data_IF_097652622689
#
_entry.id   IF_097652622689
#
_cell.length_a   1.000
_cell.length_b   1.000
_cell.length_c   1.000
_cell.angle_alpha   90.00
_cell.angle_beta   90.00
_cell.angle_gamma   90.00
#
_symmetry.space_group_name_H-M   'P 1'
#
loop_
_entity.id
_entity.type
_entity.pdbx_description
1 polymer ?
#
# COMPACT_ATOMS: atom_id res chain seq x y z
N UNK A 1 30.44 11.66 5.58
CA UNK A 1 30.68 9.95 5.85
C UNK A 1 29.28 9.06 4.43
N UNK A 2 29.61 8.34 3.41
CA UNK A 2 29.10 8.03 3.01
C UNK A 2 28.49 6.54 3.71
N UNK A 3 27.42 6.64 3.99
CA UNK A 3 26.47 5.81 4.79
C UNK A 3 25.75 4.32 3.87
N UNK A 4 26.65 3.17 4.68
CA UNK A 4 26.57 1.65 3.96
C UNK A 4 25.42 1.29 3.51
N UNK A 5 25.53 0.82 2.60
CA UNK A 5 23.89 0.01 1.84
C UNK A 5 23.51 -1.51 3.01
N UNK A 6 22.00 -1.23 3.39
CA UNK A 6 21.91 -2.82 4.04
C UNK A 6 21.68 -3.84 3.22
N UNK A 7 21.46 -4.90 3.80
CA UNK A 7 21.47 -6.24 2.97
C UNK A 7 20.25 -6.23 2.57
N UNK A 8 19.74 -6.98 1.75
CA UNK A 8 18.41 -7.91 1.21
C UNK A 8 17.88 -7.81 2.48
N UNK A 9 16.68 -7.03 1.84
CA UNK A 9 15.44 -6.69 3.38
C UNK A 9 14.84 -7.73 2.54
N UNK A 10 14.33 -8.05 1.72
CA UNK A 10 13.24 -9.31 0.90
C UNK A 10 13.49 -10.47 0.37
N UNK A 11 12.88 -11.38 0.90
CA UNK A 11 12.81 -12.48 0.17
C UNK A 11 11.62 -13.44 -0.69
N UNK A 12 11.87 -13.96 -1.39
CA UNK A 12 10.14 -14.82 -1.91
C UNK A 12 10.70 -15.98 -1.69
N UNK A 13 9.01 -16.66 -1.37
CA UNK A 13 8.86 -17.76 -0.43
C UNK A 13 8.09 -18.03 -1.47
N UNK A 14 8.69 -19.25 -2.31
CA UNK A 14 7.51 -20.37 -3.18
C UNK A 14 6.24 -20.42 -2.61
N UNK A 15 5.44 -20.43 -3.58
CA UNK A 15 3.79 -20.74 -3.16
C UNK A 15 3.45 -19.51 -2.88
N UNK A 16 3.87 -18.39 -1.83
CA UNK A 16 3.27 -17.22 -0.98
C UNK A 16 3.95 -15.90 -1.45
N UNK A 17 4.87 -16.06 -2.13
CA UNK A 17 5.62 -14.15 -2.97
C UNK A 17 6.36 -14.08 -2.50
N UNK A 18 6.88 -12.14 -2.45
CA UNK A 18 7.73 -11.47 -1.83
C UNK A 18 7.38 -11.18 -0.32
N UNK A 19 8.30 -11.52 0.61
CA UNK A 19 7.86 -10.77 1.70
C UNK A 19 9.34 -10.44 2.67
N UNK A 20 9.19 -9.99 3.97
CA UNK A 20 10.50 -9.27 4.20
C UNK A 20 11.26 -10.48 5.21
N UNK A 21 12.82 -9.87 4.96
CA UNK A 21 13.51 -11.48 5.93
C UNK A 21 13.13 -11.16 7.52
N UNK A 22 13.00 -12.34 8.09
CA UNK A 22 12.67 -12.01 9.46
C UNK A 22 14.08 -11.16 10.71
N UNK A 23 13.56 -10.23 11.10
CA UNK A 23 15.04 -9.73 11.82
C UNK A 23 15.48 -9.00 11.57
N UNK A 24 15.81 -8.88 10.04
CA UNK A 24 16.66 -8.11 8.96
C UNK A 24 15.97 -6.70 9.35
N UNK A 25 17.87 -6.08 9.75
CA UNK A 25 17.88 -4.77 9.64
C UNK A 25 17.41 -4.22 8.48
N UNK A 26 16.40 -2.52 8.23
CA UNK A 26 16.81 -1.94 7.60
C UNK A 26 16.81 -0.50 7.38
N UNK A 27 17.25 0.27 6.60
CA UNK A 27 18.09 1.91 6.73
C UNK A 27 17.11 2.48 5.10
N UNK A 28 16.28 3.24 5.54
CA UNK A 28 15.60 4.55 4.31
C UNK A 28 16.22 5.54 4.81
N UNK A 29 16.31 6.09 3.18
CA UNK A 29 16.65 7.36 2.56
C UNK A 29 16.65 7.87 1.92
N UNK A 30 15.77 7.10 0.42
CA UNK A 30 15.27 7.43 -0.74
C UNK A 30 14.10 8.26 -0.41
N UNK A 31 13.55 8.66 0.70
CA UNK A 31 11.95 9.68 0.59
C UNK A 31 12.14 9.48 2.28
N UNK A 32 12.42 10.75 2.81
CA UNK A 32 12.43 10.74 4.44
C UNK A 32 13.33 10.00 4.89
N UNK A 33 12.94 9.67 6.28
CA UNK A 33 14.25 8.23 6.60
C UNK A 33 13.84 8.05 7.71
N UNK A 34 14.00 6.53 8.35
CA UNK A 34 13.95 5.56 9.08
C UNK A 34 15.02 4.85 9.20
N UNK A 35 15.39 3.70 10.62
CA UNK A 35 16.20 2.61 10.61
C UNK A 35 15.68 1.81 11.90
N UNK A 36 15.25 0.43 11.45
CA UNK A 36 14.95 -0.33 12.47
C UNK A 36 15.56 -1.79 11.85
N UNK A 37 14.47 -2.84 12.67
CA UNK A 37 14.51 -4.21 12.02
C UNK A 37 13.18 -4.54 12.30
N UNK A 38 12.81 -5.51 11.23
CA UNK A 38 11.74 -6.18 10.75
C UNK A 38 12.00 -7.31 12.23
N UNK A 39 10.47 -7.57 12.19
CA UNK A 39 10.01 -8.26 13.70
C UNK A 39 10.51 -9.81 13.30
N UNK A 40 10.56 -10.49 14.40
CA UNK A 40 11.06 -12.01 14.20
C UNK A 40 10.30 -13.04 13.12
N UNK A 41 9.12 -12.29 12.55
CA UNK A 41 7.82 -12.90 11.49
C UNK A 41 8.44 -12.40 10.16
N UNK A 42 9.07 -11.39 10.05
CA UNK A 42 9.64 -10.57 8.49
C UNK A 42 8.40 -9.56 8.36
N UNK A 43 7.26 -8.73 9.41
CA UNK A 43 6.84 -7.32 9.40
C UNK A 43 7.56 -6.06 10.07
N UNK A 44 7.40 -4.84 9.08
CA UNK A 44 7.70 -3.93 9.90
C UNK A 44 6.42 -3.41 11.19
N UNK A 45 6.77 -4.02 12.41
CA UNK A 45 5.72 -3.84 13.44
C UNK A 45 6.68 -3.89 14.14
N UNK A 46 5.82 -3.91 15.72
CA UNK A 46 6.42 -4.79 16.88
C UNK A 46 6.37 -6.24 16.72
N UNK A 47 7.11 -7.11 17.98
CA UNK A 47 7.10 -8.54 17.92
C UNK A 47 5.90 -8.71 18.43
N UNK A 48 5.05 -9.74 17.98
CA UNK A 48 3.60 -10.36 17.65
C UNK A 48 3.69 -12.05 17.79
N UNK A 49 2.71 -12.34 18.65
CA UNK A 49 2.80 -14.02 18.74
C UNK A 49 1.92 -14.30 17.96
N UNK A 50 1.57 -15.58 17.06
CA UNK A 50 0.61 -15.97 16.50
C UNK A 50 -0.73 -16.10 16.98
N UNK A 51 -0.31 -16.79 18.56
CA UNK A 51 -1.54 -16.84 19.77
C UNK A 51 -1.97 -15.85 19.99
N UNK A 52 -3.48 -15.72 19.85
CA UNK A 52 -4.07 -14.27 20.29
C UNK A 52 -4.05 -14.17 21.95
N UNK A 53 -3.28 -13.72 23.08
CA UNK A 53 -3.74 -13.51 24.55
C UNK A 53 -5.37 -13.01 24.52
N UNK A 54 -5.97 -13.84 25.50
CA UNK A 54 -7.20 -13.67 26.09
C UNK A 54 -8.21 -12.30 26.32
N UNK A 55 -7.06 -11.33 26.53
CA UNK A 55 -7.57 -10.28 26.72
C UNK A 55 -7.43 -9.31 25.80
N UNK A 56 -6.80 -9.50 24.54
CA UNK A 56 -6.19 -8.48 22.99
C UNK A 56 -7.31 -8.76 22.17
N UNK A 57 -7.78 -7.46 21.97
CA UNK A 57 -8.66 -7.26 20.22
C UNK A 57 -7.38 -6.88 19.47
N UNK A 58 -7.31 -7.83 18.45
CA UNK A 58 -6.41 -7.47 17.11
C UNK A 58 -6.70 -6.61 15.92
N UNK A 59 -6.51 -5.66 15.65
CA UNK A 59 -6.48 -5.15 14.71
C UNK A 59 -5.55 -5.45 13.06
N UNK A 60 -5.60 -6.57 12.22
CA UNK A 60 -4.74 -6.15 11.07
C UNK A 60 -5.29 -5.40 10.12
N UNK A 61 -3.69 -4.43 10.02
CA UNK A 61 -4.06 -3.59 8.45
C UNK A 61 -2.76 -4.42 7.46
N UNK A 62 -3.26 -4.17 6.22
CA UNK A 62 -2.95 -4.78 5.06
C UNK A 62 -2.37 -3.56 4.40
N UNK A 63 -1.75 -3.39 3.68
CA UNK A 63 -1.74 -2.24 2.43
C UNK A 63 -0.35 -2.06 1.67
N UNK A 64 0.48 -1.04 1.24
CA UNK A 64 1.31 -1.00 0.51
C UNK A 64 2.43 -0.22 1.10
N UNK A 65 2.99 0.18 0.65
CA UNK A 65 4.43 1.28 1.25
C UNK A 65 3.95 2.43 2.23
N UNK A 66 2.49 2.71 1.91
CA UNK A 66 1.83 3.66 3.08
C UNK A 66 1.69 2.83 4.94
N UNK A 67 1.46 1.40 4.54
CA UNK A 67 1.24 0.59 5.69
C UNK A 67 2.56 0.43 6.19
N UNK A 68 3.73 0.21 5.19
CA UNK A 68 5.24 -0.34 5.88
C UNK A 68 5.72 1.04 6.35
N UNK A 69 5.39 1.82 5.53
CA UNK A 69 5.59 2.97 6.14
C UNK A 69 7.28 3.30 6.58
N UNK A 70 8.07 3.29 5.53
CA UNK A 70 9.58 3.26 5.63
C UNK A 70 10.30 4.31 5.94
N UNK A 71 9.32 5.31 5.51
CA UNK A 71 9.83 7.29 5.36
C UNK A 71 9.67 7.75 6.50
N UNK A 72 8.91 7.04 7.54
CA UNK A 72 9.33 7.79 9.07
C UNK A 72 9.52 6.71 10.11
N UNK A 73 9.87 7.25 11.04
CA UNK A 73 10.02 6.16 12.33
C UNK A 73 8.95 5.15 12.55
N UNK A 74 9.30 4.12 12.95
CA UNK A 74 8.07 3.15 13.35
C UNK A 74 6.83 3.31 13.95
N UNK A 75 7.70 4.07 14.97
CA UNK A 75 5.99 4.58 16.05
C UNK A 75 5.88 5.61 15.63
N UNK A 76 5.70 6.37 14.63
CA UNK A 76 5.53 7.41 13.80
C UNK A 76 4.94 7.24 12.97
N UNK A 77 4.22 5.64 12.70
CA UNK A 77 4.10 4.95 11.38
C UNK A 77 2.63 5.15 11.65
N UNK A 78 1.36 4.92 10.76
CA UNK A 78 -0.65 5.53 10.99
C UNK A 78 -0.55 4.27 11.62
N UNK A 79 -0.41 3.20 12.08
CA UNK A 79 -0.41 1.59 12.82
C UNK A 79 -0.34 2.03 14.17
N UNK A 80 1.14 2.62 14.28
CA UNK A 80 1.57 2.69 15.96
C UNK A 80 0.79 3.85 16.46
N UNK A 81 0.53 4.58 15.91
CA UNK A 81 0.10 5.92 16.37
C UNK A 81 -1.67 5.42 16.44
N UNK A 82 -1.88 4.92 15.81
CA UNK A 82 -3.64 3.75 16.07
C UNK A 82 -3.29 3.41 17.49
N UNK A 83 -2.40 1.99 17.26
CA UNK A 83 -2.37 1.50 18.69
C UNK A 83 -2.45 2.25 19.94
N UNK A 84 -1.47 3.39 19.18
CA UNK A 84 -1.09 4.24 20.96
C UNK A 84 -2.43 4.78 21.25
N UNK A 85 -2.99 5.42 20.30
CA UNK A 85 -4.66 6.24 20.14
C UNK A 85 -5.91 4.96 20.86
N UNK A 86 -6.11 3.89 20.17
CA UNK A 86 -6.76 3.28 21.00
C UNK A 86 -6.34 2.76 22.58
N UNK A 87 -4.86 2.03 22.49
CA UNK A 87 -5.10 2.04 24.23
C UNK A 87 -5.02 3.09 25.30
N UNK A 88 -4.83 4.21 24.68
CA UNK A 88 -4.83 5.62 24.98
C UNK A 88 -6.08 5.75 26.09
N UNK A 89 -7.13 5.76 24.89
CA UNK A 89 -8.69 5.82 24.86
C UNK A 89 -9.23 4.75 25.87
N UNK A 90 -8.90 3.59 26.36
CA UNK A 90 -9.40 2.13 26.62
C UNK A 90 -9.82 2.90 28.29
N UNK A 91 -11.50 1.95 27.84
CA UNK A 91 -11.77 2.41 29.39
C UNK A 91 -12.22 0.59 29.47
N UNK A 92 -12.27 -0.20 28.45
CA UNK A 92 -12.39 -1.70 28.83
C UNK A 92 -10.89 -2.63 29.32
N UNK A 93 -11.11 -3.81 29.51
CA UNK A 93 -10.09 -4.82 30.45
C UNK A 93 -9.76 -5.36 28.89
N UNK A 94 -9.69 -4.87 27.39
CA UNK A 94 -8.73 -5.23 26.57
C UNK A 94 -7.83 -4.33 26.25
N UNK A 95 -6.58 -5.28 25.74
CA UNK A 95 -5.55 -4.25 24.80
C UNK A 95 -5.64 -4.15 23.57
N UNK A 96 -5.20 -3.16 22.77
CA UNK A 96 -5.32 -3.34 21.41
C UNK A 96 -3.89 -3.76 20.71
N UNK A 97 -4.12 -4.84 20.34
CA UNK A 97 -2.57 -4.94 19.12
C UNK A 97 -2.90 -4.50 17.66
N UNK A 98 -2.19 -3.36 16.66
CA UNK A 98 -2.67 -3.25 15.57
C UNK A 98 -1.24 -3.41 14.65
N UNK A 99 -1.35 -4.47 14.03
CA UNK A 99 -0.76 -5.18 13.22
C UNK A 99 -0.28 -4.41 11.59
N UNK A 100 0.79 -4.34 11.55
CA UNK A 100 1.33 -3.99 10.40
C UNK A 100 1.68 -5.16 9.17
N UNK A 101 0.73 -5.39 8.31
CA UNK A 101 1.69 -6.32 6.92
C UNK A 101 1.37 -5.72 6.10
N UNK A 102 1.88 -4.36 5.96
CA UNK A 102 2.23 -3.43 5.04
C UNK A 102 3.71 -3.95 3.71
N UNK A 103 3.19 -3.93 2.28
CA UNK A 103 4.58 -4.09 1.94
C UNK A 103 4.50 -3.18 0.47
N UNK A 104 5.64 -2.50 -0.08
CA UNK A 104 5.66 -1.41 -1.10
C UNK A 104 5.60 -2.06 -2.45
N UNK A 105 4.82 -1.40 -3.02
CA UNK A 105 4.52 -1.92 -4.84
C UNK A 105 3.41 -3.11 -4.75
N UNK A 106 2.32 -3.47 -3.65
CA UNK A 106 1.42 -4.35 -3.60
C UNK A 106 0.09 -4.03 -3.87
N UNK A 107 -0.16 -4.48 -4.90
CA UNK A 107 -1.75 -4.19 -4.96
C UNK A 107 -2.56 -5.72 -3.95
N UNK A 108 -4.18 -4.94 -4.41
CA UNK A 108 -5.42 -5.67 -3.36
C UNK A 108 -4.93 -7.29 -3.65
N UNK A 109 -4.58 -7.64 -4.74
CA UNK A 109 -4.14 -8.98 -4.56
C UNK A 109 -3.21 -9.71 -3.65
N UNK A 110 -2.32 -8.81 -3.85
CA UNK A 110 -1.26 -9.06 -3.09
C UNK A 110 -1.62 -9.23 -1.74
N UNK A 111 -2.34 -8.25 -1.08
CA UNK A 111 -2.90 -8.09 0.22
C UNK A 111 -3.60 -8.66 0.66
N UNK A 112 -4.62 -9.34 -0.34
CA UNK A 112 -5.37 -11.07 0.20
C UNK A 112 -4.07 -11.84 0.25
N UNK A 113 -3.78 -12.42 -0.81
CA UNK A 113 -2.80 -13.21 -0.19
C UNK A 113 -1.53 -13.07 0.90
N UNK A 114 -1.44 -12.18 1.12
CA UNK A 114 -0.97 -11.86 2.33
C UNK A 114 -1.55 -12.18 3.75
N UNK A 115 -2.73 -11.75 3.38
CA UNK A 115 -3.96 -11.99 4.58
C UNK A 115 -3.67 -13.50 4.67
N UNK A 116 -4.13 -14.53 3.41
CA UNK A 116 -4.36 -15.74 3.43
C UNK A 116 -3.04 -16.27 3.88
N UNK A 117 -1.53 -16.41 3.81
CA UNK A 117 -0.07 -16.84 3.83
C UNK A 117 0.32 -16.55 5.16
N UNK A 118 -0.35 -15.32 5.59
CA UNK A 118 0.81 -14.71 6.90
C UNK A 118 -0.98 -14.55 8.09
N UNK A 119 -1.28 -13.17 7.53
CA UNK A 119 -1.88 -12.32 8.13
C UNK A 119 -3.33 -13.21 9.16
N UNK A 120 -3.89 -13.96 8.31
CA UNK A 120 -5.14 -15.04 9.32
C UNK A 120 -4.32 -15.80 10.48
N UNK A 121 -3.21 -16.36 10.68
CA UNK A 121 -2.56 -17.04 11.56
C UNK A 121 -2.64 -16.20 13.01
N UNK A 122 -2.72 -14.81 12.56
CA UNK A 122 -2.50 -14.10 14.19
C UNK A 122 -3.96 -13.08 14.78
N UNK A 123 -4.64 -14.57 13.82
CA UNK A 123 -6.67 -14.56 14.83
C UNK A 123 -7.57 -12.79 14.39
N UNK A 124 -7.02 -11.97 13.99
CA UNK A 124 -7.23 -10.59 14.15
C UNK A 124 -9.00 -10.71 14.03
N UNK A 125 -9.68 -9.40 15.25
CA UNK A 125 -11.01 -9.15 15.24
C UNK A 125 -11.42 -8.28 14.32
N UNK A 126 -10.41 -7.30 13.61
CA UNK A 126 -10.90 -6.55 12.60
C UNK A 126 -9.49 -6.83 11.77
N UNK A 127 -9.87 -6.66 10.17
CA UNK A 127 -9.19 -6.39 9.39
C UNK A 127 -9.52 -5.13 8.67
N UNK A 128 -8.50 -4.24 8.09
CA UNK A 128 -8.44 -2.92 7.77
C UNK A 128 -7.81 -3.13 6.14
N UNK A 129 -7.98 -3.01 5.18
CA UNK A 129 -7.94 -3.05 3.99
C UNK A 129 -6.98 -1.57 3.59
N UNK A 130 -6.41 -1.11 3.81
CA UNK A 130 -5.86 0.39 3.64
C UNK A 130 -5.36 0.63 1.88
N UNK A 131 -6.28 1.39 1.21
CA UNK A 131 -6.17 0.60 -0.35
C UNK A 131 -5.67 1.86 -0.74
N UNK A 132 -4.99 2.25 -1.88
CA UNK A 132 -3.82 3.08 -2.59
C UNK A 132 -4.22 3.40 -3.73
N UNK A 133 -5.19 4.40 -3.48
CA UNK A 133 -5.85 4.97 -5.04
C UNK A 133 -4.95 5.40 -6.19
N UNK A 134 -3.78 5.42 -5.69
CA UNK A 134 -2.33 5.62 -6.43
C UNK A 134 -1.83 4.42 -7.50
N UNK A 135 -2.09 3.57 -6.84
CA UNK A 135 -1.11 2.04 -7.73
C UNK A 135 -1.97 1.28 -7.69
N UNK A 136 -3.02 0.78 -7.03
CA UNK A 136 -3.63 -0.86 -6.42
C UNK A 136 -4.35 -1.11 -7.55
N UNK A 137 -5.17 -0.03 -7.85
CA UNK A 137 -5.98 -0.21 -9.44
C UNK A 137 -5.19 -0.57 -10.65
N UNK A 138 -3.80 -0.31 -10.63
CA UNK A 138 -3.13 -0.49 -11.91
C UNK A 138 -2.37 -1.79 -11.54
N UNK A 139 -2.12 -2.44 -9.80
CA UNK A 139 -1.22 -3.51 -9.36
C UNK A 139 -2.15 -4.70 -9.75
N UNK A 140 -3.66 -4.86 -10.17
CA UNK A 140 -4.70 -5.77 -10.00
C UNK A 140 -4.50 -5.83 -11.64
N UNK A 141 -3.95 -5.38 -12.52
CA UNK A 141 -4.36 -5.31 -14.02
C UNK A 141 -2.73 -5.91 -14.15
N UNK A 142 -2.66 -7.49 -14.44
CA UNK A 142 -1.58 -8.04 -15.41
C UNK A 142 -0.58 -7.03 -16.25
N UNK A 143 -1.93 -6.69 -17.15
CA UNK A 143 -0.89 -5.94 -18.43
C UNK A 143 -0.87 -4.48 -18.22
N UNK A 144 -1.24 -3.79 -16.96
CA UNK A 144 -1.52 -2.69 -16.81
C UNK A 144 0.11 -2.34 -15.33
N UNK A 145 0.58 -3.32 -14.86
CA UNK A 145 1.37 -3.73 -14.01
C UNK A 145 2.51 -4.15 -15.05
N UNK A 146 2.51 -4.22 -16.36
CA UNK A 146 3.75 -4.86 -17.04
C UNK A 146 4.00 -6.20 -16.34
N UNK A 147 3.14 -6.99 -16.30
CA UNK A 147 3.29 -8.34 -16.55
C UNK A 147 4.75 -8.21 -15.30
N UNK A 148 4.71 -7.27 -13.93
CA UNK A 148 5.56 -7.73 -12.55
C UNK A 148 4.97 -8.91 -11.93
N UNK A 149 5.80 -9.59 -11.10
CA UNK A 149 5.94 -11.07 -10.63
C UNK A 149 5.12 -10.55 -9.29
N UNK A 150 3.97 -11.04 -9.46
CA UNK A 150 2.86 -10.29 -8.39
C UNK A 150 1.70 -11.57 -8.55
N UNK A 151 0.56 -11.24 -7.20
CA UNK A 151 -1.13 -12.55 -7.50
C UNK A 151 -1.51 -11.34 -8.63
N UNK A 152 -2.03 -11.89 -9.19
CA UNK A 152 -3.27 -11.31 -10.09
C UNK A 152 -4.50 -12.64 -9.74
N UNK A 153 -5.68 -11.72 -10.36
CA UNK A 153 -6.71 -12.18 -10.08
C UNK A 153 -7.50 -12.38 -11.76
N UNK A 154 -8.40 -12.65 -12.64
CA UNK A 154 -8.75 -12.80 -13.40
C UNK A 154 -10.53 -13.10 -13.32
N UNK A 155 -11.22 -12.53 -14.72
CA UNK A 155 -12.49 -13.55 -14.25
C UNK A 155 -12.50 -14.67 -15.37
N UNK A 156 -13.22 -15.67 -15.20
CA UNK A 156 -13.34 -16.71 -15.91
C UNK A 156 -14.09 -16.67 -16.59
N UNK A 157 -14.52 -17.68 -18.21
CA UNK A 157 -15.91 -17.42 -19.17
C UNK A 157 -16.76 -17.42 -18.10
N UNK A 158 -17.35 -17.47 -16.75
CA UNK A 158 -18.32 -17.79 -16.09
C UNK A 158 -18.17 -16.41 -15.07
N UNK A 159 -17.90 -15.77 -14.98
CA UNK A 159 -18.06 -14.43 -14.62
C UNK A 159 -17.21 -14.71 -13.19
N UNK A 160 -16.47 -15.93 -12.36
CA UNK A 160 -16.40 -16.16 -12.00
C UNK A 160 -14.71 -15.63 -11.61
N UNK A 161 -14.15 -14.52 -10.15
CA UNK A 161 -12.69 -14.44 -10.06
C UNK A 161 -11.99 -15.33 -9.27
N UNK A 162 -11.25 -15.78 -9.96
CA UNK A 162 -10.01 -16.59 -10.30
C UNK A 162 -8.82 -16.16 -10.07
N UNK A 163 -7.90 -17.07 -9.78
CA UNK A 163 -6.50 -16.18 -9.17
C UNK A 163 -5.74 -17.10 -10.34
N UNK A 164 -4.99 -15.79 -10.60
CA UNK A 164 -3.59 -16.14 -11.60
C UNK A 164 -2.56 -15.98 -10.92
N UNK A 165 -2.01 -17.34 -10.85
CA UNK A 165 -0.40 -17.13 -10.38
C UNK A 165 0.73 -17.48 -11.56
N UNK A 166 0.44 -17.39 -12.67
CA UNK A 166 0.88 -17.63 -13.96
C UNK A 166 2.52 -17.24 -13.55
N UNK A 167 2.58 -15.57 -13.41
CA UNK A 167 4.03 -14.95 -13.11
C UNK A 167 4.56 -15.35 -11.99
N UNK A 168 3.62 -15.44 -10.97
CA UNK A 168 4.50 -16.16 -9.82
C UNK A 168 5.60 -17.36 -9.82
N UNK A 169 4.63 -18.81 -10.46
CA UNK A 169 4.84 -19.64 -10.89
C UNK A 169 5.71 -19.84 -11.65
N UNK A 170 5.67 -18.87 -12.97
CA UNK A 170 7.21 -18.41 -14.01
C UNK A 170 8.19 -18.23 -13.30
N UNK A 171 8.28 -17.21 -11.70
CA UNK A 171 9.51 -17.25 -11.87
C UNK A 171 9.90 -17.98 -10.45
N UNK A 172 9.10 -18.93 -9.53
CA UNK A 172 9.33 -19.99 -8.98
C UNK A 172 10.31 -20.97 -9.58
N UNK A 173 10.18 -21.06 -11.06
CA UNK A 173 10.60 -22.37 -11.84
C UNK A 173 11.77 -22.05 -12.19
N UNK A 174 11.85 -20.47 -12.95
CA UNK A 174 12.95 -19.95 -12.95
C UNK A 174 14.07 -19.69 -11.99
N UNK A 175 13.93 -19.83 -10.86
CA UNK A 175 15.25 -19.79 -10.00
C UNK A 175 15.87 -21.12 -9.62
N UNK A 176 16.61 -21.56 -10.85
CA UNK A 176 17.69 -22.74 -10.26
C UNK A 176 18.51 -22.60 -8.99
N UNK A 177 18.85 -23.79 -8.55
CA UNK A 177 20.33 -24.09 -7.60
C UNK A 177 21.53 -22.82 -7.56
N UNK A 178 21.85 -22.88 -8.48
CA UNK A 178 22.76 -21.30 -8.83
C UNK A 178 22.03 -19.96 -8.26
N UNK A 179 21.30 -19.85 -9.35
CA UNK A 179 20.77 -18.83 -8.50
C UNK A 179 19.88 -18.57 -6.80
N UNK A 180 19.04 -19.37 -6.77
CA UNK A 180 18.87 -19.98 -5.23
C UNK A 180 20.60 -19.67 -3.81
N UNK A 181 21.64 -20.40 -4.31
CA UNK A 181 23.03 -19.97 -4.00
C UNK A 181 23.22 -18.85 -3.77
N UNK A 182 22.88 -17.96 -5.01
CA UNK A 182 23.72 -16.42 -5.08
C UNK A 182 22.64 -15.45 -4.26
N UNK A 183 21.24 -15.92 -4.03
CA UNK A 183 20.00 -14.89 -3.49
C UNK A 183 20.60 -15.37 -1.60
N UNK A 184 20.99 -16.77 -1.08
CA UNK A 184 21.13 -16.96 0.01
C UNK A 184 22.57 -16.07 -0.05
N UNK A 185 23.44 -15.90 -0.68
CA UNK A 185 24.94 -15.29 -0.56
C UNK A 185 24.61 -13.94 -0.23
N UNK A 186 23.80 -13.18 -1.36
CA UNK A 186 23.90 -11.74 -1.09
C UNK A 186 23.23 -11.47 0.35
N UNK A 187 21.94 -12.19 0.75
CA UNK A 187 21.16 -12.01 2.23
C UNK A 187 22.37 -12.24 3.21
N UNK A 188 23.43 -12.69 3.14
CA UNK A 188 24.39 -13.06 4.07
C UNK A 188 25.75 -12.20 3.70
N UNK A 189 25.80 -11.50 2.70
CA UNK A 189 26.91 -10.68 2.58
C UNK A 189 26.39 -9.10 1.73
N UNK A 190 26.87 -8.50 3.25
CA UNK A 190 26.93 -6.81 2.47
C UNK A 190 27.40 -6.02 1.38
N UNK A 191 28.15 -7.07 0.98
CA UNK A 191 29.42 -6.51 -0.33
C UNK A 191 28.47 -7.17 -1.13
N UNK A 192 28.13 -7.62 -1.41
CA UNK A 192 27.31 -8.98 -2.60
C UNK A 192 25.93 -7.81 -2.95
N UNK A 193 24.96 -7.85 -1.81
CA UNK A 193 23.74 -6.97 -2.03
C UNK A 193 24.09 -5.69 -2.38
N UNK A 194 25.65 -4.63 -1.78
CA UNK A 194 25.53 -3.99 -2.82
C UNK A 194 26.32 -3.70 -4.16
N UNK A 195 26.55 -4.62 -4.32
CA UNK A 195 27.13 -4.76 -5.63
C UNK A 195 25.54 -4.98 -6.76
N UNK A 196 24.88 -5.76 -6.11
CA UNK A 196 23.81 -6.30 -6.72
C UNK A 196 22.69 -5.30 -6.75
N UNK A 197 22.90 -4.26 -5.63
CA UNK A 197 22.03 -3.22 -5.94
C UNK A 197 22.29 -2.04 -6.83
N UNK A 198 23.64 -2.10 -7.03
CA UNK A 198 24.22 -0.69 -7.86
C UNK A 198 24.18 -1.29 -9.36
N UNK A 199 24.23 -2.64 -9.37
CA UNK A 199 24.29 -3.21 -10.89
C UNK A 199 22.68 -3.34 -11.49
N UNK A 200 21.77 -3.08 -10.44
CA UNK A 200 20.39 -2.68 -10.28
C UNK A 200 19.62 -1.19 -10.71
N UNK A 201 20.23 -0.25 -9.80
CA UNK A 201 19.94 0.38 -10.18
C UNK A 201 20.98 1.10 -11.52
N UNK A 202 22.19 0.96 -11.73
CA UNK A 202 22.45 1.30 -12.74
C UNK A 202 21.81 0.69 -13.97
N UNK A 203 21.46 -0.67 -14.35
CA UNK A 203 20.60 -1.11 -14.96
C UNK A 203 19.37 -0.59 -15.42
N UNK A 204 18.74 -0.20 -14.13
CA UNK A 204 16.96 0.66 -14.35
C UNK A 204 17.45 2.25 -14.83
N UNK A 205 18.56 2.84 -14.56
CA UNK A 205 19.54 3.91 -15.08
C UNK A 205 19.68 3.78 -16.68
N UNK A 206 19.68 2.87 -17.25
CA UNK A 206 19.99 2.50 -18.95
C UNK A 206 18.71 2.14 -19.12
N UNK A 207 17.50 1.77 -18.64
CA UNK A 207 16.54 1.28 -18.57
C UNK A 207 15.43 2.55 -19.23
N UNK A 208 15.37 3.77 -18.10
CA UNK A 208 15.45 4.77 -17.57
C UNK A 208 15.18 5.66 -18.76
N UNK A 209 16.41 5.50 -19.13
CA UNK A 209 17.86 6.47 -20.25
C UNK A 209 17.13 6.04 -21.83
N UNK A 210 17.07 4.89 -22.02
CA UNK A 210 16.33 4.29 -23.08
C UNK A 210 14.88 4.75 -23.18
N UNK A 211 14.21 4.90 -22.04
CA UNK A 211 12.62 5.26 -22.33
C UNK A 211 12.85 6.37 -22.86
N UNK A 212 13.60 7.50 -21.76
CA UNK A 212 13.41 8.53 -22.11
C UNK A 212 14.08 9.22 -23.68
N UNK A 213 14.94 8.45 -24.03
CA UNK A 213 15.59 8.61 -25.41
C UNK A 213 14.42 7.80 -26.86
N UNK A 214 13.46 6.86 -26.30
CA UNK A 214 12.92 6.74 -26.96
C UNK A 214 11.38 7.51 -26.91
N UNK A 215 11.20 8.13 -26.02
CA UNK A 215 9.87 9.21 -25.87
C UNK A 215 10.41 10.62 -27.34
N UNK A 216 12.02 10.69 -27.17
CA UNK A 216 12.62 12.17 -27.98
C UNK A 216 12.39 11.63 -29.75
N UNK A 217 12.32 10.34 -29.92
CA UNK A 217 12.45 9.86 -31.15
C UNK A 217 11.00 10.08 -31.83
N UNK A 218 10.04 10.62 -31.04
CA UNK A 218 8.84 10.75 -31.52
C UNK A 218 7.85 12.38 -31.72
N UNK A 219 9.44 13.35 -31.35
CA UNK A 219 9.32 14.60 -31.22
C UNK A 219 9.42 15.32 -32.47
N UNK A 220 8.98 14.93 -33.49
CA UNK A 220 9.24 15.28 -35.30
C UNK A 220 8.07 16.00 -35.29
N UNK A 221 7.94 17.58 -36.07
CA UNK A 221 7.22 18.48 -35.81
C UNK A 221 5.80 18.13 -36.48
N UNK A 222 4.79 19.21 -35.69
CA UNK A 222 3.47 19.05 -35.71
C UNK A 222 2.65 20.17 -34.38
N UNK A 223 2.41 21.69 -34.92
CA UNK A 223 2.16 22.60 -33.96
C UNK A 223 0.96 22.12 -33.30
N UNK A 224 0.43 20.98 -32.82
CA UNK A 224 -1.03 20.29 -32.14
C UNK A 224 -1.03 19.35 -31.36
N UNK A 225 0.00 18.95 -30.57
CA UNK A 225 -0.21 17.98 -29.32
C UNK A 225 -0.45 18.75 -28.03
N UNK A 226 -1.85 17.93 -27.54
CA UNK A 226 -2.46 17.46 -26.36
C UNK A 226 -1.70 16.74 -26.34
N UNK A 227 -0.60 16.65 -25.53
CA UNK A 227 0.27 15.56 -24.76
C UNK A 227 -0.54 14.49 -24.21
N UNK A 228 -0.94 13.32 -24.71
CA UNK A 228 -1.43 12.41 -24.20
C UNK A 228 -0.79 11.35 -22.89
N UNK A 229 -1.36 11.52 -22.25
CA UNK A 229 -1.35 10.52 -21.15
C UNK A 229 -0.95 9.29 -21.58
N UNK A 230 0.10 8.54 -21.31
CA UNK A 230 0.56 7.03 -21.74
C UNK A 230 -0.80 6.22 -20.77
N UNK A 231 -1.11 4.97 -21.13
CA UNK A 231 -1.76 4.10 -20.97
C UNK A 231 -1.49 3.52 -19.73
N UNK A 232 -0.40 3.60 -19.21
CA UNK A 232 0.56 3.02 -17.75
C UNK A 232 0.91 3.98 -17.10
N UNK A 233 0.50 5.35 -17.50
CA UNK A 233 0.45 6.05 -16.55
C UNK A 233 -1.00 6.29 -15.42
N UNK A 234 -0.76 6.30 -13.71
CA UNK A 234 -1.46 6.07 -12.59
C UNK A 234 -2.43 7.55 -12.82
N UNK A 235 -1.94 8.63 -13.47
CA UNK A 235 -2.73 9.34 -13.90
C UNK A 235 -3.88 8.95 -15.04
N UNK A 236 -4.53 8.50 -15.20
CA UNK A 236 -5.74 7.54 -15.88
C UNK A 236 -6.60 7.31 -15.14
N UNK A 237 -6.53 7.11 -13.78
CA UNK A 237 -7.22 6.82 -12.92
C UNK A 237 -7.83 8.01 -12.11
N UNK A 238 -7.69 9.06 -12.79
CA UNK A 238 -8.08 10.68 -12.56
C UNK A 238 -8.99 11.09 -13.76
N UNK A 239 -8.90 10.35 -14.51
CA UNK A 239 -9.50 11.07 -15.82
C UNK A 239 -10.97 10.42 -16.03
N UNK A 240 -11.90 11.45 -16.37
CA UNK A 240 -12.93 11.35 -17.08
C UNK A 240 -13.51 10.39 -18.09
N UNK A 241 -12.69 10.09 -18.59
CA UNK A 241 -12.66 9.00 -19.83
C UNK A 241 -11.65 8.02 -19.23
N UNK A 242 -12.25 7.30 -18.58
CA UNK A 242 -11.17 6.01 -18.17
C UNK A 242 -10.73 5.49 -19.28
N UNK A 243 -9.87 4.72 -19.84
CA UNK A 243 -9.50 4.14 -20.50
C UNK A 243 -9.96 2.50 -20.30
N UNK A 244 -10.56 1.55 -21.27
CA UNK A 244 -10.90 0.37 -21.07
C UNK A 244 -10.02 -0.58 -19.89
N UNK A 245 -8.92 -0.58 -20.48
CA UNK A 245 -7.77 -1.33 -19.24
C UNK A 245 -8.43 -1.12 -18.17
N UNK A 246 -8.14 -0.01 -17.82
CA UNK A 246 -8.52 0.49 -16.32
C UNK A 246 -9.90 0.53 -15.69
N UNK A 247 -10.51 0.42 -16.43
CA UNK A 247 -12.20 0.33 -16.48
C UNK A 247 -12.07 -1.32 -15.64
N UNK A 248 -11.83 -2.16 -16.32
CA UNK A 248 -11.15 -3.93 -16.45
C UNK A 248 -10.57 -4.19 -15.17
N UNK A 249 -9.69 -3.21 -14.99
CA UNK A 249 -9.38 -3.68 -13.52
C UNK A 249 -9.43 -3.00 -12.14
N UNK A 250 -10.66 -1.70 -12.19
CA UNK A 250 -11.42 -1.81 -11.17
C UNK A 250 -12.81 -2.32 -11.04
N UNK A 251 -12.81 -3.28 -11.90
CA UNK A 251 -13.74 -4.11 -11.84
C UNK A 251 -13.27 -5.34 -11.52
N UNK A 252 -11.91 -6.20 -11.85
CA UNK A 252 -11.76 -7.30 -10.61
C UNK A 252 -10.84 -6.88 -9.59
N UNK A 253 -10.27 -5.56 -9.13
CA UNK A 253 -10.16 -5.11 -7.77
C UNK A 253 -11.67 -5.03 -7.15
N UNK A 254 -12.44 -4.39 -7.27
CA UNK A 254 -13.90 -4.51 -6.74
C UNK A 254 -14.08 -5.98 -6.28
N UNK A 255 -14.12 -7.22 -7.58
CA UNK A 255 -13.72 -8.46 -7.18
C UNK A 255 -12.81 -9.25 -5.97
N UNK A 256 -11.83 -8.82 -6.13
CA UNK A 256 -10.99 -9.10 -5.20
C UNK A 256 -11.41 -8.25 -3.77
N UNK A 257 -11.57 -7.45 -3.59
CA UNK A 257 -11.87 -7.03 -2.00
C UNK A 257 -13.43 -7.41 -1.37
N UNK A 258 -14.40 -7.92 -2.43
CA UNK A 258 -15.61 -8.61 -2.11
C UNK A 258 -15.30 -10.02 -1.79
N UNK A 259 -14.00 -11.05 -2.62
CA UNK A 259 -13.55 -12.05 -2.35
C UNK A 259 -12.63 -12.19 -0.68
N UNK A 260 -12.04 -11.11 -0.37
CA UNK A 260 -10.76 -10.56 0.50
C UNK A 260 -11.69 -10.55 1.82
N UNK A 261 -12.86 -9.83 1.76
CA UNK A 261 -13.97 -9.80 2.59
C UNK A 261 -14.46 -10.45 3.35
N UNK A 262 -15.00 -11.56 2.31
CA UNK A 262 -15.18 -12.77 2.23
C UNK A 262 -14.56 -13.65 2.90
N UNK A 263 -13.00 -13.57 2.37
CA UNK A 263 -12.04 -14.61 3.48
C UNK A 263 -11.91 -14.31 4.93
N UNK A 264 -11.79 -12.85 5.02
CA UNK A 264 -12.11 -12.26 6.85
C UNK A 264 -12.92 -12.92 7.58
N UNK A 265 -14.46 -12.69 6.97
CA UNK A 265 -15.34 -13.14 7.37
C UNK A 265 -15.89 -14.45 7.79
N UNK A 266 -15.68 -15.28 6.89
CA UNK A 266 -15.60 -16.79 7.11
C UNK A 266 -14.37 -17.34 8.23
N UNK A 267 -13.20 -16.61 8.85
CA UNK A 267 -12.75 -16.86 10.02
C UNK A 267 -13.12 -15.74 11.38
N UNK A 268 -14.46 -15.29 10.95
CA UNK A 268 -15.03 -14.38 12.10
C UNK A 268 -14.47 -13.09 12.49
N UNK A 269 -13.60 -12.66 11.32
CA UNK A 269 -13.43 -11.44 11.35
C UNK A 269 -14.37 -10.82 11.10
N UNK A 270 -14.29 -9.13 11.61
CA UNK A 270 -14.58 -8.19 10.64
C UNK A 270 -14.02 -7.30 9.71
N UNK A 271 -14.07 -6.89 8.24
CA UNK A 271 -13.60 -6.07 7.48
C UNK A 271 -14.37 -4.21 7.36
N UNK A 272 -12.61 -3.75 6.75
CA UNK A 272 -12.84 -1.97 6.82
C UNK A 272 -12.35 -1.83 5.64
N UNK A 273 -12.74 -1.04 5.00
CA UNK A 273 -11.75 -0.59 3.35
C UNK A 273 -11.51 0.83 4.45
N UNK A 274 -10.38 1.34 3.90
CA UNK A 274 -9.88 2.31 4.42
C UNK A 274 -9.17 2.89 2.93
N UNK A 275 -9.77 4.18 2.28
CA UNK A 275 -9.08 4.72 0.88
C UNK A 275 -8.26 5.67 1.60
N UNK A 276 -7.16 5.64 0.98
CA UNK A 276 -6.01 6.73 1.31
C UNK A 276 -5.73 7.34 0.62
N UNK A 277 -4.65 8.68 -0.10
CA UNK A 277 -4.94 9.55 -0.62
C UNK A 277 -3.47 9.32 -1.13
N UNK A 278 -3.18 9.77 -2.77
CA UNK A 278 -2.03 10.75 -2.95
C UNK A 278 -1.59 12.10 -3.01
N UNK A 279 -0.37 13.05 -2.87
CA UNK A 279 0.11 14.21 -2.98
C UNK A 279 -0.99 14.95 -3.89
N UNK A 280 -1.16 14.97 -5.18
CA UNK A 280 -1.58 15.32 -6.11
C UNK A 280 -3.60 15.30 -5.71
N UNK A 281 -3.70 14.32 -5.16
CA UNK A 281 -5.04 14.73 -4.27
C UNK A 281 -5.34 15.35 -3.03
N UNK A 282 -4.85 15.65 -2.25
CA UNK A 282 -4.61 16.01 -1.11
C UNK A 282 -4.06 17.82 -1.11
N UNK A 283 -3.28 18.10 -2.15
CA UNK A 283 -1.93 19.79 -2.11
C UNK A 283 -2.77 19.98 -3.68
N UNK A 284 -3.58 20.77 -2.94
CA UNK A 284 -4.55 21.15 -4.72
C UNK A 284 -3.23 21.93 -5.77
N UNK A 285 -2.02 22.88 -4.97
CA UNK A 285 -0.83 23.40 -5.91
C UNK A 285 -0.01 22.09 -6.49
N UNK A 286 -0.15 21.04 -6.37
CA UNK A 286 0.89 19.87 -6.64
C UNK A 286 -0.47 19.18 -7.95
N UNK A 287 -1.41 19.14 -7.62
CA UNK A 287 -2.38 18.64 -8.47
C UNK A 287 -2.70 19.28 -9.98
N UNK A 288 -2.47 20.72 -9.66
CA UNK A 288 -2.15 22.13 -10.46
C UNK A 288 -1.55 21.83 -11.27
N UNK A 289 -0.11 21.70 -10.82
CA UNK A 289 0.98 21.78 -11.53
C UNK A 289 1.08 20.69 -12.26
N UNK A 290 0.53 19.53 -12.48
CA UNK A 290 0.12 18.46 -13.08
C UNK A 290 -0.97 18.16 -14.40
N UNK A 291 -1.49 18.78 -13.72
CA UNK A 291 -2.49 19.47 -14.85
C UNK A 291 -2.14 20.43 -15.90
N UNK A 292 -1.30 21.17 -15.32
CA UNK A 292 -0.48 22.03 -16.49
C UNK A 292 0.14 21.62 -16.94
N UNK A 293 1.32 20.85 -16.07
CA UNK A 293 2.41 20.09 -17.51
C UNK A 293 1.49 18.86 -18.25
N UNK A 294 0.86 18.51 -18.25
CA UNK A 294 0.45 17.40 -19.19
C UNK A 294 -0.44 18.02 -20.22
N UNK A 295 -1.72 19.00 -19.40
CA UNK A 295 -2.73 20.00 -20.18
C UNK A 295 -3.80 19.13 -20.39
N UNK A 296 -4.18 17.87 -19.52
CA UNK A 296 -5.52 17.37 -19.29
C UNK A 296 -6.00 17.31 -18.00
N UNK A 297 -7.55 17.84 -18.35
CA UNK A 297 -8.32 17.75 -17.09
C UNK A 297 -8.08 16.61 -16.22
N UNK A 298 -7.72 16.34 -14.85
CA UNK A 298 -7.84 15.56 -14.23
C UNK A 298 -8.74 15.55 -13.01
N UNK A 299 -9.60 14.73 -12.32
CA UNK A 299 -10.93 14.60 -11.41
C UNK A 299 -10.11 13.41 -10.26
N UNK A 300 -9.71 14.40 -9.40
CA UNK A 300 -8.86 14.03 -8.38
C UNK A 300 -9.52 13.13 -7.23
N UNK A 301 -10.65 13.72 -7.69
CA UNK A 301 -12.05 12.49 -6.16
C UNK A 301 -12.46 11.44 -7.06
N UNK A 302 -12.22 10.98 -8.30
CA UNK A 302 -12.93 9.70 -9.30
C UNK A 302 -12.86 8.60 -8.40
N UNK A 303 -11.14 8.19 -7.95
CA UNK A 303 -11.00 6.91 -7.37
C UNK A 303 -11.65 6.73 -5.94
N UNK A 304 -12.05 7.56 -5.36
CA UNK A 304 -12.49 8.10 -3.92
C UNK A 304 -13.93 7.47 -4.31
N UNK A 305 -14.41 8.60 -5.09
CA UNK A 305 -15.82 8.45 -5.56
C UNK A 305 -16.68 6.65 -5.92
N UNK A 306 -15.51 6.13 -6.86
CA UNK A 306 -15.76 4.74 -7.30
C UNK A 306 -15.78 3.48 -6.16
N UNK A 307 -14.71 3.76 -5.03
CA UNK A 307 -14.69 3.05 -3.75
C UNK A 307 -15.78 3.62 -2.86
N UNK A 308 -16.56 4.65 -2.76
CA UNK A 308 -17.66 5.16 -1.80
C UNK A 308 -18.68 4.32 -2.31
N UNK A 309 -19.23 4.78 -3.58
CA UNK A 309 -20.16 3.95 -4.10
C UNK A 309 -20.49 2.23 -4.19
N UNK A 310 -18.92 2.00 -4.57
CA UNK A 310 -18.97 0.81 -4.31
C UNK A 310 -19.31 0.00 -2.70
N UNK A 311 -18.16 0.56 -1.93
CA UNK A 311 -18.43 0.14 -0.57
C UNK A 311 -19.75 0.24 0.09
N UNK A 312 -20.18 1.11 -0.44
CA UNK A 312 -22.17 1.70 0.00
C UNK A 312 -22.61 0.62 -0.89
N UNK A 313 -22.93 0.32 -1.79
CA UNK A 313 -23.40 -0.84 -2.65
C UNK A 313 -23.58 -2.14 -1.63
N UNK A 314 -22.40 -2.71 -1.57
CA UNK A 314 -21.69 -3.52 -0.94
C UNK A 314 -22.12 -3.87 0.71
N UNK A 315 -22.31 -2.24 1.15
CA UNK A 315 -22.74 -2.30 2.94
C UNK A 315 -20.87 -2.38 3.19
N UNK A 316 -19.77 -2.20 3.04
CA UNK A 316 -18.80 -2.55 3.39
C UNK A 316 -18.70 -1.01 4.25
N UNK A 317 -18.28 -1.62 5.23
CA UNK A 317 -17.63 0.10 5.99
C UNK A 317 -16.46 0.28 5.59
N UNK A 318 -16.21 1.72 4.97
CA UNK A 318 -15.33 2.44 4.31
C UNK A 318 -15.35 4.09 4.82
N UNK A 319 -14.01 3.93 5.01
CA UNK A 319 -13.63 5.79 4.95
C UNK A 319 -12.20 5.84 4.44
N UNK A 320 -12.76 6.98 3.53
CA UNK A 320 -12.14 8.02 2.75
C UNK A 320 -10.95 8.71 3.58
N UNK A 321 -9.73 8.77 3.20
CA UNK A 321 -9.30 9.31 4.15
C UNK A 321 -8.74 11.02 3.12
N UNK A 322 -8.91 11.11 2.18
CA UNK A 322 -8.63 12.07 1.06
C UNK A 322 -8.95 13.55 1.44
N UNK A 323 -10.46 13.33 1.20
CA UNK A 323 -11.42 14.94 1.87
C UNK A 323 -10.81 15.47 2.90
N UNK A 324 -10.15 14.60 4.29
CA UNK A 324 -10.02 15.26 5.35
C UNK A 324 -8.83 15.51 5.38
N UNK A 325 -7.91 15.43 4.18
CA UNK A 325 -6.48 15.40 4.68
C UNK A 325 -6.35 16.53 3.53
N UNK A 326 -6.68 16.86 2.39
CA UNK A 326 -7.13 18.09 1.22
C UNK A 326 -7.51 19.40 2.03
N UNK A 327 -9.02 19.22 3.40
CA UNK A 327 -9.40 20.40 3.77
C UNK A 327 -8.31 20.67 4.98
N UNK A 328 -7.77 19.70 5.59
CA UNK A 328 -6.63 19.84 6.70
C UNK A 328 -5.56 20.56 5.93
N UNK A 329 -4.91 20.31 5.23
CA UNK A 329 -4.15 21.04 3.75
C UNK A 329 -4.78 22.59 4.59
N UNK A 330 -5.35 22.58 3.19
CA UNK A 330 -6.47 24.23 2.61
C UNK A 330 -6.05 24.78 4.45
N UNK A 331 -7.11 23.98 5.03
CA UNK A 331 -6.94 25.28 6.68
C UNK A 331 -5.82 25.33 6.88
N UNK A 332 -4.90 24.71 7.13
CA UNK A 332 -3.53 24.76 8.22
C UNK A 332 -2.72 25.03 7.70
N UNK A 333 -2.49 25.01 6.37
CA UNK A 333 -1.24 25.07 5.31
C UNK A 333 0.18 24.08 5.50
N UNK A 334 -0.09 22.57 6.01
CA UNK A 334 0.68 22.01 6.62
C UNK A 334 0.72 20.81 5.71
N UNK A 335 1.64 20.41 4.64
CA UNK A 335 1.85 19.12 4.01
C UNK A 335 1.83 17.79 4.93
N UNK A 336 0.75 17.07 4.23
CA UNK A 336 0.99 15.92 4.88
C UNK A 336 1.86 14.90 4.03
N UNK A 337 2.26 14.84 2.97
CA UNK A 337 3.48 13.98 1.89
C UNK A 337 4.53 14.99 1.47
N UNK A 338 5.37 14.43 1.55
CA UNK A 338 6.61 14.45 0.92
C UNK A 338 7.81 14.70 2.32
N UNK A 339 8.98 15.16 1.85
CA UNK A 339 9.94 15.66 3.04
C UNK A 339 10.66 16.40 2.26
N UNK A 340 11.17 17.24 3.46
CA UNK A 340 12.61 18.34 3.00
C UNK A 340 11.40 19.38 1.87
N UNK A 341 12.42 20.01 0.80
CA UNK A 341 11.47 20.68 0.07
C UNK A 341 10.86 19.95 -1.28
N UNK A 342 10.64 18.89 -1.00
CA UNK A 342 9.42 18.02 -1.78
C UNK A 342 8.20 17.90 -1.27
N UNK A 343 7.06 18.34 -1.64
CA UNK A 343 5.44 18.03 -1.61
C UNK A 343 4.26 16.75 -2.19
N UNK A 344 5.17 16.01 -2.95
CA UNK A 344 4.81 15.08 -3.37
C UNK A 344 5.27 13.39 -2.40
N UNK A 345 4.86 12.21 -3.22
CA UNK A 345 5.16 11.58 -2.53
C UNK A 345 4.33 10.75 -1.55
N UNK A 346 5.18 9.77 0.26
CA UNK A 346 4.51 9.15 0.79
C UNK A 346 4.13 10.44 2.10
N UNK A 347 3.27 9.56 2.58
CA UNK A 347 3.33 10.57 4.34
C UNK A 347 4.48 11.15 4.56
N UNK A 348 4.48 12.29 5.49
CA UNK A 348 5.31 12.35 6.48
C UNK A 348 4.45 11.82 7.80
N UNK A 349 5.57 12.62 8.58
CA UNK A 349 4.94 12.34 10.26
C UNK A 349 3.51 13.10 10.22
N UNK A 350 2.70 14.11 10.14
CA UNK A 350 1.97 14.87 10.15
C UNK A 350 0.95 13.78 8.88
N UNK A 351 1.27 13.36 8.18
CA UNK A 351 0.01 12.52 7.61
C UNK A 351 -0.20 10.90 7.93
N UNK A 352 0.34 10.52 8.26
CA UNK A 352 0.56 9.30 9.36
C UNK A 352 -0.15 9.89 10.45
N UNK A 353 0.16 10.65 11.67
CA UNK A 353 -1.23 10.88 12.26
C UNK A 353 -1.89 11.20 12.03
N UNK A 354 -2.66 12.19 10.93
CA UNK A 354 -3.42 12.50 10.62
C UNK A 354 -4.28 10.95 10.06
N UNK A 355 -3.74 10.87 9.66
CA UNK A 355 -4.56 8.53 9.30
C UNK A 355 -4.80 8.24 10.34
N UNK A 356 -4.16 8.31 11.42
CA UNK A 356 -4.18 7.39 12.50
C UNK A 356 -5.39 7.99 13.65
N UNK A 357 -5.53 9.37 13.79
CA UNK A 357 -6.44 9.91 14.44
C UNK A 357 -8.02 9.98 13.36
N UNK A 358 -7.84 10.20 12.18
CA UNK A 358 -9.08 10.01 11.49
C UNK A 358 -9.70 8.39 11.68
N UNK A 359 -8.86 7.48 11.42
CA UNK A 359 -8.74 5.98 11.18
C UNK A 359 -9.44 5.36 13.13
N UNK A 360 -8.96 6.28 14.28
CA UNK A 360 -9.60 5.87 15.36
C UNK A 360 -10.67 6.27 15.64
N UNK A 361 -10.97 7.96 15.08
CA UNK A 361 -12.42 8.33 15.03
C UNK A 361 -13.56 7.32 14.30
N UNK A 362 -13.46 7.28 13.47
CA UNK A 362 -14.18 6.32 12.36
C UNK A 362 -14.24 5.13 13.36
N UNK A 363 -13.03 4.06 13.55
CA UNK A 363 -13.45 3.07 14.19
C UNK A 363 -14.58 3.22 15.48
N UNK A 364 -14.34 4.06 16.41
CA UNK A 364 -15.00 4.71 17.32
C UNK A 364 -16.26 4.56 17.20
N UNK A 365 -17.22 5.73 16.32
CA UNK A 365 -18.37 6.15 16.04
C UNK A 365 -19.06 4.70 15.46
N UNK A 366 -18.22 4.27 14.38
CA UNK A 366 -18.64 3.15 13.98
C UNK A 366 -18.87 1.78 15.05
N UNK A 367 -18.53 1.83 15.70
CA UNK A 367 -18.76 0.66 16.81
C UNK A 367 -17.70 -0.33 16.29
N UNK A 368 -16.43 0.01 15.70
CA UNK A 368 -15.29 -1.54 15.39
C UNK A 368 -14.50 -1.65 16.01
N UNK A 369 -14.60 -0.66 17.08
CA UNK A 369 -13.85 -1.21 18.67
C UNK A 369 -14.28 -1.38 19.57
N UNK A 370 -14.08 -2.30 20.91
CA UNK A 370 -15.09 -2.93 21.99
C UNK A 370 -14.04 -1.64 22.80
N UNK A 371 -14.65 0.26 22.67
CA UNK A 371 -14.61 0.95 23.39
C UNK A 371 -15.96 1.47 24.22
N UNK A 372 -15.96 1.33 25.68
CA UNK A 372 -16.94 1.90 26.24
C UNK A 372 -17.15 3.20 25.49
N UNK A 373 -18.01 4.08 25.54
CA UNK A 373 -17.97 5.91 26.07
C UNK A 373 -18.16 6.07 27.13
N UNK A 374 -17.54 6.56 27.64
CA UNK A 374 -17.34 7.14 29.04
C UNK A 374 -18.67 8.11 29.65
N UNK A 375 -19.38 8.23 28.61
CA UNK A 375 -21.25 8.64 28.98
C UNK A 375 -21.75 7.71 29.71
N UNK A 376 -21.81 6.96 29.66
CA UNK A 376 -22.53 5.36 29.90
C UNK A 376 -22.69 4.70 31.34
N UNK A 377 -21.32 5.73 31.99
CA UNK A 377 -20.98 5.03 33.43
C UNK A 377 -21.76 6.43 34.74
N UNK A 378 -22.56 7.32 34.52
CA UNK A 378 -23.23 8.23 34.38
C UNK A 378 -24.93 7.86 34.53
N UNK A 379 -25.37 6.35 34.75
CA UNK A 379 -27.09 5.88 35.22
C UNK A 379 -27.08 5.65 36.62
#
# INVERSE_FOLDING_TARGET
>A
MTKFNTPAILRFIPGKGTTFIPNAYYRHSKEGFSEGQFNSHGFRDYERTYEKPTDVFRILVLGDSFVEALQVPLEDSFTAQLEKMLNGARVSSSRFEVLALGQSGFGTADEHLRYLNFGAAYNPDLVILAFFTGNDFRNNSKFLNRENVAFYYEFDEKHDLVLDRSLIDAYEESLTYPKRLLEELKRKSHLLSLISERVYLFRRQLVEARMTDGHKGEEGAGDDKRQSVDLFSDLNMYRADLPTAWRESVEVTKGIILRFRKSVEERGGRFLLLGLSSAEQVHPEVGNERKSRYRIELDYDQPDRILEEFARRNSIPFLSLMPAFREYHIKTRQYLHGFGPSHGGHWNRTGHRLAAELTWKFLTEQKLVPLENKTSRRL
#
